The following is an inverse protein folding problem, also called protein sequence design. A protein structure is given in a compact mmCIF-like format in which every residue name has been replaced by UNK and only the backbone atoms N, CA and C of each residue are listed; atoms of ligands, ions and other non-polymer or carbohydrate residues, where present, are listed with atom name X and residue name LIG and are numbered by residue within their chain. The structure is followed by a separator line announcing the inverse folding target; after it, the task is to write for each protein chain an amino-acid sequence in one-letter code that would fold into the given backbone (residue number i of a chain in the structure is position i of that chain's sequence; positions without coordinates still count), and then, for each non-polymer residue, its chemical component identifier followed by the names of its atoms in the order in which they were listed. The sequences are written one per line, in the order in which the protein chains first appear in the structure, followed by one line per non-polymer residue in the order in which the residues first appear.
data_IF_834675193672
#
_entry.id   IF_834675193672
#
_cell.length_a   1.000
_cell.length_b   1.000
_cell.length_c   1.000
_cell.angle_alpha   90.00
_cell.angle_beta   90.00
_cell.angle_gamma   90.00
#
_symmetry.space_group_name_H-M   'P 1'
#
loop_
_entity.id
_entity.type
_entity.pdbx_description
1 polymer ?
#
# COMPACT_ATOMS: atom_id res chain seq x y z
N UNK A 1 -18.54 -19.72 15.39
CA UNK A 1 -17.68 -18.60 15.29
C UNK A 1 -17.28 -18.40 14.05
N UNK A 2 -16.53 -19.59 13.01
CA UNK A 2 -15.63 -19.04 11.84
C UNK A 2 -17.09 -19.29 10.91
N UNK A 3 -18.15 -19.89 10.95
CA UNK A 3 -18.82 -19.55 10.03
C UNK A 3 -20.06 -18.60 9.94
N UNK A 4 -20.22 -17.85 11.26
CA UNK A 4 -20.57 -16.58 11.66
C UNK A 4 -19.77 -15.64 10.95
N UNK A 5 -18.39 -15.54 11.23
CA UNK A 5 -17.65 -14.43 10.54
C UNK A 5 -17.46 -14.78 9.46
N UNK A 6 -17.70 -15.87 8.16
CA UNK A 6 -17.72 -15.85 6.93
C UNK A 6 -18.46 -15.32 6.47
N UNK A 7 -19.88 -15.88 7.17
CA UNK A 7 -21.40 -15.12 6.56
C UNK A 7 -21.37 -13.22 7.00
N UNK A 8 -20.78 -12.99 8.13
CA UNK A 8 -20.76 -11.80 8.22
C UNK A 8 -20.38 -11.23 6.68
N UNK A 9 -18.93 -11.75 7.00
CA UNK A 9 -17.91 -10.85 5.79
C UNK A 9 -18.38 -10.84 4.58
N UNK A 10 -19.66 -11.79 4.19
CA UNK A 10 -20.08 -11.89 2.76
C UNK A 10 -21.05 -10.97 2.37
N UNK A 11 -22.05 -10.90 3.90
CA UNK A 11 -22.60 -9.89 3.78
C UNK A 11 -22.69 -8.21 4.22
N UNK A 12 -21.14 -8.07 4.88
CA UNK A 12 -20.58 -7.11 4.59
C UNK A 12 -20.37 -6.35 3.15
N UNK A 13 -19.86 -7.48 2.28
CA UNK A 13 -19.44 -7.30 0.82
C UNK A 13 -20.51 -7.30 -0.32
N UNK A 14 -21.78 -8.14 0.37
CA UNK A 14 -23.09 -7.54 -0.54
C UNK A 14 -23.34 -6.43 -0.82
N UNK A 15 -23.32 -5.71 0.67
CA UNK A 15 -23.99 -4.70 1.19
C UNK A 15 -23.32 -3.55 0.60
N UNK A 16 -21.93 -3.32 0.06
CA UNK A 16 -21.41 -2.80 -0.37
C UNK A 16 -21.12 -2.59 -2.13
N UNK A 17 -20.98 -4.02 -2.20
CA UNK A 17 -21.18 -3.94 -3.86
C UNK A 17 -22.06 -3.87 -4.76
N UNK A 18 -23.35 -4.17 -3.67
CA UNK A 18 -24.41 -4.91 -4.67
C UNK A 18 -25.73 -3.40 -3.73
N UNK A 19 -25.48 -2.75 -2.80
CA UNK A 19 -26.68 -2.19 -2.33
C UNK A 19 -25.77 -0.53 -2.01
N UNK A 20 -24.93 -0.43 -2.01
CA UNK A 20 -23.59 0.96 -2.26
C UNK A 20 -23.90 1.44 -0.86
N UNK A 21 -24.00 0.72 0.69
CA UNK A 21 -23.88 0.61 1.89
C UNK A 21 -22.16 1.68 2.25
N UNK A 22 -22.15 2.27 3.12
CA UNK A 22 -21.18 2.98 3.35
C UNK A 22 -20.29 1.58 4.25
N UNK A 23 -18.80 2.09 4.06
CA UNK A 23 -17.93 0.86 4.89
C UNK A 23 -18.07 1.01 6.39
N UNK A 24 -18.75 2.29 7.43
CA UNK A 24 -19.36 2.55 8.34
C UNK A 24 -20.38 2.22 8.69
N UNK A 25 -21.36 1.98 8.21
CA UNK A 25 -22.65 1.65 8.10
C UNK A 25 -22.66 0.41 8.03
N UNK A 26 -21.64 -0.26 7.39
CA UNK A 26 -22.11 -1.93 6.49
C UNK A 26 -22.05 -3.03 7.71
N UNK A 27 -21.37 -2.71 8.85
CA UNK A 27 -21.03 -3.65 10.13
C UNK A 27 -22.31 -4.08 10.65
N UNK A 28 -23.11 -3.19 10.69
CA UNK A 28 -24.48 -2.96 11.56
C UNK A 28 -25.35 -4.14 11.26
N UNK A 29 -25.50 -3.75 9.52
CA UNK A 29 -26.57 -4.38 8.86
C UNK A 29 -26.15 -5.99 8.64
N UNK A 30 -24.84 -5.96 8.43
CA UNK A 30 -24.15 -7.14 7.92
C UNK A 30 -24.74 -8.38 9.68
N UNK A 31 -24.10 -7.70 10.58
CA UNK A 31 -24.83 -8.35 11.77
C UNK A 31 -26.07 -8.64 11.53
N UNK A 32 -27.24 -7.92 11.53
CA UNK A 32 -28.25 -8.08 11.79
C UNK A 32 -28.57 -9.40 10.55
N UNK A 33 -28.47 -9.41 9.57
CA UNK A 33 -28.36 -10.56 8.52
C UNK A 33 -27.88 -12.02 8.78
N UNK A 34 -26.66 -11.67 9.54
CA UNK A 34 -25.39 -12.95 9.57
C UNK A 34 -26.39 -14.18 10.01
N UNK A 35 -27.26 -13.48 11.72
CA UNK A 35 -27.68 -14.70 12.30
C UNK A 35 -28.75 -15.34 11.89
N UNK A 36 -30.25 -14.64 10.57
CA UNK A 36 -30.59 -15.07 10.15
C UNK A 36 -30.36 -16.42 8.41
N UNK A 37 -28.59 -16.07 8.83
CA UNK A 37 -28.60 -16.78 7.09
C UNK A 37 -28.01 -18.42 7.09
N UNK A 38 -29.04 -19.07 6.74
CA UNK A 38 -28.30 -20.91 7.16
C UNK A 38 -27.22 -20.98 5.48
N UNK A 39 -26.27 -21.83 6.06
CA UNK A 39 -25.26 -22.24 4.91
C UNK A 39 -25.45 -22.30 3.59
N UNK A 40 -26.61 -22.69 3.20
CA UNK A 40 -27.17 -22.88 2.22
C UNK A 40 -27.29 -21.49 1.07
N UNK A 41 -28.20 -20.69 2.32
CA UNK A 41 -27.93 -19.45 1.48
C UNK A 41 -27.00 -18.34 1.60
N UNK A 42 -25.60 -18.59 2.64
CA UNK A 42 -23.99 -18.38 2.56
C UNK A 42 -23.70 -18.63 1.25
N UNK A 43 -23.84 -19.98 1.03
CA UNK A 43 -23.08 -20.94 -0.16
C UNK A 43 -23.45 -19.94 -1.75
N UNK A 44 -24.82 -19.92 -1.47
CA UNK A 44 -25.36 -19.15 -2.61
C UNK A 44 -25.03 -17.76 -2.83
N UNK A 45 -24.91 -17.06 -1.88
CA UNK A 45 -24.46 -15.36 -1.25
C UNK A 45 -23.13 -15.23 -1.66
N UNK A 46 -22.29 -16.33 -1.34
CA UNK A 46 -20.55 -16.17 -2.15
C UNK A 46 -20.43 -16.86 -3.31
N UNK A 47 -21.68 -17.67 -4.08
CA UNK A 47 -21.28 -18.02 -5.10
C UNK A 47 -21.81 -16.65 -6.09
N UNK A 48 -22.99 -15.93 -5.91
CA UNK A 48 -23.41 -14.72 -6.18
C UNK A 48 -22.43 -13.95 -6.75
N UNK A 49 -21.34 -13.36 -5.36
CA UNK A 49 -20.50 -12.45 -5.14
C UNK A 49 -19.02 -13.00 -6.07
N UNK A 50 -19.36 -13.78 -6.89
CA UNK A 50 -18.61 -14.36 -7.67
C UNK A 50 -17.04 -15.36 -7.00
N UNK A 51 -17.25 -15.72 -5.36
CA UNK A 51 -15.80 -16.49 -4.36
C UNK A 51 -15.02 -14.99 -4.23
N UNK A 52 -15.31 -14.29 -3.46
CA UNK A 52 -14.68 -13.03 -3.51
C UNK A 52 -13.89 -13.43 -2.20
N UNK A 53 -12.12 -13.07 -2.09
CA UNK A 53 -11.44 -13.41 -1.22
C UNK A 53 -11.29 -12.48 0.00
N UNK A 54 -12.40 -11.37 -0.42
CA UNK A 54 -12.11 -10.20 1.01
C UNK A 54 -12.94 -9.50 1.29
N UNK A 55 -13.74 -9.07 2.82
CA UNK A 55 -14.82 -7.77 3.22
C UNK A 55 -14.14 -6.60 2.30
N UNK A 56 -15.15 -5.79 2.31
CA UNK A 56 -15.01 -4.24 2.31
C UNK A 56 -13.54 -3.72 3.08
N UNK A 57 -13.77 -4.40 4.41
CA UNK A 57 -12.87 -3.79 5.65
C UNK A 57 -11.51 -4.79 5.31
N UNK A 58 -11.44 -5.48 4.19
CA UNK A 58 -9.71 -5.87 3.86
C UNK A 58 -9.62 -7.29 4.38
N UNK A 59 -10.45 -7.78 5.76
CA UNK A 59 -10.33 -8.97 6.31
C UNK A 59 -10.70 -10.37 4.89
N UNK A 60 -10.09 -11.66 5.04
CA UNK A 60 -10.19 -12.54 3.41
C UNK A 60 -11.52 -13.24 4.72
N UNK A 61 -12.00 -13.32 3.62
CA UNK A 61 -13.18 -14.39 3.81
C UNK A 61 -12.87 -15.78 3.99
N UNK A 62 -13.11 -16.68 4.90
CA UNK A 62 -12.60 -17.63 4.99
C UNK A 62 -13.38 -18.43 4.23
N UNK A 63 -12.89 -19.79 3.56
CA UNK A 63 -13.59 -20.83 3.22
C UNK A 63 -14.29 -21.87 4.24
N UNK A 64 -15.28 -21.95 3.82
CA UNK A 64 -16.29 -23.03 4.67
C UNK A 64 -15.56 -24.16 5.70
N UNK A 65 -15.96 -24.20 6.69
CA UNK A 65 -15.36 -24.88 7.84
C UNK A 65 -13.72 -24.32 8.30
N UNK A 66 -13.17 -23.65 7.30
CA UNK A 66 -11.59 -22.81 8.09
C UNK A 66 -11.50 -21.72 8.97
N UNK A 67 -10.65 -21.89 9.54
CA UNK A 67 -10.01 -21.06 10.67
C UNK A 67 -9.74 -19.37 9.94
N UNK A 68 -10.47 -18.55 10.33
CA UNK A 68 -10.42 -17.26 9.87
C UNK A 68 -8.32 -17.13 10.21
N UNK A 69 -8.14 -16.63 9.18
CA UNK A 69 -6.63 -16.09 9.19
C UNK A 69 -6.20 -15.16 9.98
N UNK A 70 -5.03 -15.12 10.49
CA UNK A 70 -5.06 -13.68 11.32
C UNK A 70 -4.97 -12.66 10.13
N UNK A 71 -5.08 -11.05 10.30
CA UNK A 71 -4.78 -9.59 10.03
C UNK A 71 -3.23 -9.92 9.05
N UNK A 72 -3.62 -9.58 7.87
CA UNK A 72 -1.94 -9.83 7.10
C UNK A 72 -1.86 -8.42 6.72
N UNK A 73 -0.09 -8.27 6.84
CA UNK A 73 0.40 -7.17 6.99
C UNK A 73 1.11 -6.84 8.77
N UNK A 74 1.06 -5.64 9.03
CA UNK A 74 1.59 -5.43 9.82
C UNK A 74 0.95 -4.00 10.64
N UNK A 75 0.63 -4.04 11.80
CA UNK A 75 -0.03 -2.54 12.47
C UNK A 75 0.92 -1.40 12.05
N UNK A 76 -0.19 -0.38 11.77
CA UNK A 76 0.24 1.17 11.33
C UNK A 76 1.09 1.29 12.69
N UNK A 77 0.54 1.16 13.79
CA UNK A 77 1.15 1.77 15.06
C UNK A 77 2.90 1.19 15.23
N UNK A 78 3.68 0.21 14.53
CA UNK A 78 4.58 -0.40 15.06
C UNK A 78 5.04 -0.06 13.92
N UNK A 79 4.70 0.85 12.72
CA UNK A 79 5.79 1.45 11.28
C UNK A 79 6.46 2.49 12.04
N UNK A 80 7.85 3.21 10.75
CA UNK A 80 8.68 3.88 11.28
C UNK A 80 8.26 5.17 10.34
N UNK A 81 8.86 6.54 11.11
CA UNK A 81 8.93 7.47 10.52
C UNK A 81 9.28 7.55 9.01
N UNK A 82 8.74 8.03 7.59
CA UNK A 82 9.19 7.61 6.61
C UNK A 82 8.56 6.53 5.86
N UNK A 83 8.13 5.55 6.01
CA UNK A 83 7.62 4.59 5.78
C UNK A 83 5.71 4.57 4.98
N UNK A 84 5.93 4.45 3.82
CA UNK A 84 4.76 4.30 2.63
C UNK A 84 4.35 2.93 2.52
N UNK A 85 2.72 3.04 2.63
CA UNK A 85 2.70 1.65 3.21
C UNK A 85 0.90 2.05 2.50
N UNK A 86 0.92 0.46 1.61
CA UNK A 86 -1.15 0.46 1.83
C UNK A 86 -1.50 0.08 2.77
N UNK A 87 -2.41 0.48 3.44
CA UNK A 87 -4.24 0.10 4.17
C UNK A 87 -4.37 -1.60 3.34
N UNK A 88 -4.22 -2.62 4.20
CA UNK A 88 -4.82 -3.41 3.71
C UNK A 88 -5.97 -3.79 4.93
N UNK A 89 -6.46 -3.35 6.08
CA UNK A 89 -7.53 -3.61 6.49
C UNK A 89 -7.58 -2.57 7.02
N UNK A 90 -8.98 -2.28 8.36
CA UNK A 90 -9.29 -1.67 9.12
C UNK A 90 -10.39 -1.92 9.90
N UNK A 91 -10.26 -2.37 11.20
CA UNK A 91 -11.08 -2.92 12.52
C UNK A 91 -12.67 -2.52 12.33
N UNK A 92 -13.33 -3.06 12.37
CA UNK A 92 -14.72 -2.37 12.23
C UNK A 92 -15.09 -2.36 13.69
N UNK A 93 -14.44 -2.21 14.94
CA UNK A 93 -14.86 -2.15 16.02
C UNK A 93 -14.15 -1.06 16.90
N UNK A 94 -14.24 0.18 17.86
CA UNK A 94 -15.91 0.42 17.53
C UNK A 94 -16.40 1.12 16.48
N UNK A 95 -17.38 0.93 16.16
CA UNK A 95 -17.90 1.93 15.11
C UNK A 95 -17.61 3.28 14.51
N UNK A 96 -17.71 3.94 15.98
CA UNK A 96 -17.22 5.52 15.98
C UNK A 96 -15.80 5.76 15.65
N UNK A 97 -14.79 4.99 16.29
CA UNK A 97 -13.77 4.95 15.67
C UNK A 97 -13.29 4.36 14.28
N UNK A 98 -14.32 3.62 13.48
CA UNK A 98 -14.09 2.99 12.12
C UNK A 98 -14.71 4.48 11.21
N UNK A 99 -15.94 5.07 11.83
CA UNK A 99 -15.92 6.39 11.09
C UNK A 99 -15.49 7.56 10.56
N UNK A 100 -14.45 7.64 12.26
CA UNK A 100 -13.72 8.61 12.34
C UNK A 100 -12.33 8.66 11.25
N UNK A 101 -11.97 6.70 10.98
CA UNK A 101 -11.00 6.42 10.35
C UNK A 101 -10.73 6.60 8.86
N UNK A 102 -12.52 6.34 8.23
CA UNK A 102 -13.01 6.27 7.09
C UNK A 102 -13.11 7.94 6.37
N UNK A 103 -13.40 8.52 7.56
CA UNK A 103 -13.69 10.19 7.21
C UNK A 103 -12.26 10.99 6.75
N UNK A 104 -11.52 10.20 7.58
CA UNK A 104 -9.88 10.67 7.30
C UNK A 104 -9.11 10.11 5.82
N UNK A 105 -10.20 9.23 5.27
CA UNK A 105 -9.21 8.58 3.84
C UNK A 105 -8.71 7.28 4.10
N UNK A 106 -8.69 6.34 5.43
CA UNK A 106 -7.87 5.44 6.20
C UNK A 106 -9.43 4.18 6.23
N UNK A 107 -9.07 3.45 4.64
CA UNK A 107 -9.61 3.01 4.10
C UNK A 107 -8.59 1.01 3.45
N UNK A 108 -9.25 0.17 3.65
CA UNK A 108 -8.47 -0.86 2.68
C UNK A 108 -8.03 0.06 0.72
N UNK A 109 -6.91 -0.36 0.45
CA UNK A 109 -6.18 -0.02 -0.50
C UNK A 109 -5.62 1.37 -0.41
N UNK A 110 -5.95 2.36 0.55
CA UNK A 110 -5.56 3.72 0.61
C UNK A 110 -4.04 3.67 0.63
N UNK A 111 -3.02 4.43 0.64
CA UNK A 111 -1.63 5.02 0.61
C UNK A 111 -1.82 6.34 1.98
N UNK A 112 -0.50 5.74 2.40
CA UNK A 112 -0.13 6.90 3.58
C UNK A 112 1.04 6.24 4.29
N UNK A 113 1.20 7.31 4.42
CA UNK A 113 3.01 7.92 4.73
C UNK A 113 3.06 8.09 6.58
N UNK A 114 4.05 7.18 6.99
CA UNK A 114 4.15 7.80 8.37
C UNK A 114 5.03 8.99 8.47
N UNK A 115 4.78 10.05 8.93
CA UNK A 115 5.34 11.32 9.11
C UNK A 115 6.57 11.28 10.06
N UNK A 116 5.17 11.05 11.33
CA UNK A 116 6.10 11.42 12.89
C UNK A 116 5.71 10.32 13.91
N UNK A 117 6.50 9.75 14.60
CA UNK A 117 6.11 9.23 15.67
C UNK A 117 6.45 9.81 17.06
N UNK A 118 5.39 9.68 17.50
CA UNK A 118 5.12 10.40 18.98
C UNK A 118 5.01 9.63 19.93
N UNK A 119 4.96 9.12 21.48
CA UNK A 119 4.30 8.83 22.42
C UNK A 119 3.05 9.12 22.31
N UNK A 120 1.91 8.28 22.23
CA UNK A 120 0.82 8.12 22.13
C UNK A 120 -0.06 8.20 20.49
N UNK A 121 0.80 9.16 19.66
CA UNK A 121 0.60 8.82 18.23
C UNK A 121 1.51 9.28 17.20
N UNK A 122 0.91 9.16 15.89
CA UNK A 122 1.41 8.77 14.91
C UNK A 122 1.17 10.39 14.40
N UNK A 123 1.88 11.16 13.26
CA UNK A 123 1.49 11.31 12.21
C UNK A 123 1.58 11.02 10.73
N UNK A 124 0.61 11.02 10.45
CA UNK A 124 0.04 10.36 9.12
C UNK A 124 -0.23 11.29 7.93
N UNK A 125 0.20 10.90 6.60
CA UNK A 125 -0.64 11.61 5.44
C UNK A 125 -1.08 10.74 4.75
N UNK A 126 -1.69 11.48 4.34
CA UNK A 126 -3.23 10.74 3.56
C UNK A 126 -3.46 11.84 2.45
N UNK A 127 -3.95 11.44 1.36
CA UNK A 127 -4.02 12.56 0.18
C UNK A 127 -3.90 13.75 0.06
N UNK A 128 -2.79 13.87 0.57
CA UNK A 128 -1.92 15.14 0.66
C UNK A 128 -2.00 15.81 2.28
N UNK A 129 -3.00 15.54 2.88
CA UNK A 129 -3.53 16.01 4.41
C UNK A 129 -2.50 14.97 5.27
N UNK A 130 -2.38 16.08 6.08
CA UNK A 130 -1.18 15.70 7.85
C UNK A 130 -2.27 15.27 8.81
N UNK A 131 -2.76 14.43 9.31
CA UNK A 131 -3.57 14.17 10.75
C UNK A 131 -2.81 13.51 11.71
N UNK A 132 -3.25 13.90 12.84
CA UNK A 132 -2.66 12.99 13.78
C UNK A 132 -3.52 11.68 13.81
N UNK A 133 -2.64 10.61 14.28
CA UNK A 133 -3.55 9.53 15.29
C UNK A 133 -2.81 9.21 15.90
N UNK A 134 -4.05 8.63 17.07
CA UNK A 134 -3.47 7.80 17.79
C UNK A 134 -3.09 6.39 17.90
N UNK A 135 -2.06 6.24 18.59
CA UNK A 135 -1.67 4.61 18.89
C UNK A 135 -2.57 3.53 18.60
N UNK A 136 -3.84 3.60 19.80
CA UNK A 136 -4.34 2.71 19.96
C UNK A 136 -5.31 2.35 18.58
N UNK A 137 -5.83 3.63 18.07
CA UNK A 137 -6.23 3.55 16.37
C UNK A 137 -5.64 3.30 15.55
N UNK A 138 -4.11 3.58 15.16
CA UNK A 138 -2.88 2.52 14.68
C UNK A 138 -2.76 1.43 14.42
N UNK A 139 -3.47 0.65 15.67
CA UNK A 139 -2.97 -0.73 16.30
C UNK A 139 -4.24 -1.33 15.38
N UNK A 140 -5.38 -0.46 15.14
CA UNK A 140 -6.58 -1.28 14.13
C UNK A 140 -6.59 -1.49 12.91
N UNK A 141 -5.49 -0.80 12.67
CA UNK A 141 -5.08 -0.29 11.09
C UNK A 141 -3.94 -1.60 10.45
N UNK A 142 -3.92 -3.03 10.05
CA UNK A 142 -2.66 -3.36 9.19
C UNK A 142 -2.54 -2.87 8.06
N UNK A 143 -1.51 -2.49 7.52
CA UNK A 143 -0.77 -2.93 6.25
C UNK A 143 0.60 -3.10 6.01
N UNK A 144 0.79 -3.25 4.64
CA UNK A 144 1.67 -3.54 4.02
C UNK A 144 3.00 -2.13 3.35
N UNK A 145 4.03 -2.70 3.18
CA UNK A 145 4.54 -1.47 2.30
C UNK A 145 4.00 -1.18 1.17
N UNK A 146 3.85 0.14 0.46
CA UNK A 146 3.22 0.21 -0.42
C UNK A 146 3.90 0.09 -1.63
N UNK A 147 3.79 -0.29 -2.86
CA UNK A 147 4.35 -0.34 -4.18
C UNK A 147 5.28 0.38 -4.46
N UNK A 148 6.65 0.61 -4.35
CA UNK A 148 7.44 1.85 -4.69
C UNK A 148 6.96 2.03 -6.28
N UNK A 149 6.67 2.91 -6.95
CA UNK A 149 6.06 3.06 -8.14
C UNK A 149 7.74 3.69 -8.71
N UNK A 150 7.92 2.67 -9.72
CA UNK A 150 9.58 3.10 -10.33
C UNK A 150 9.48 4.93 -10.74
N UNK A 151 10.09 5.34 -10.83
CA UNK A 151 10.29 6.56 -11.53
C UNK A 151 11.46 6.94 -12.15
N UNK A 152 11.55 7.73 -12.90
CA UNK A 152 12.92 7.92 -13.58
C UNK A 152 14.11 8.23 -13.27
N UNK A 153 15.50 7.88 -13.60
CA UNK A 153 16.23 8.09 -12.40
C UNK A 153 16.86 9.64 -12.68
N UNK A 154 16.41 10.28 -13.58
CA UNK A 154 16.86 11.70 -14.30
C UNK A 154 16.06 12.99 -13.15
N UNK A 155 14.76 12.05 -12.45
CA UNK A 155 14.32 13.07 -11.38
C UNK A 155 14.34 12.65 -9.75
N UNK A 156 15.48 12.18 -9.36
CA UNK A 156 15.81 11.91 -8.35
C UNK A 156 16.37 12.83 -8.07
N UNK A 157 16.18 13.41 -6.79
CA UNK A 157 17.16 14.43 -5.93
C UNK A 157 18.71 14.10 -5.47
N UNK A 158 19.47 14.34 -5.46
CA UNK A 158 20.80 14.64 -5.42
C UNK A 158 21.11 13.68 -3.96
N UNK A 159 21.72 13.03 -3.85
CA UNK A 159 22.36 11.88 -2.61
C UNK A 159 21.26 10.71 -2.62
N UNK A 160 20.15 10.85 -3.06
CA UNK A 160 19.60 9.48 -3.52
C UNK A 160 19.91 8.50 -3.78
N UNK A 161 19.35 7.30 -3.38
CA UNK A 161 20.10 5.88 -3.54
C UNK A 161 18.26 5.30 -4.03
N UNK A 162 19.13 4.50 -5.02
CA UNK A 162 17.42 3.75 -5.73
C UNK A 162 18.73 2.32 -6.09
N UNK A 163 17.53 1.54 -6.74
CA UNK A 163 17.95 0.49 -7.47
C UNK A 163 17.30 0.38 -8.65
N UNK A 164 17.90 0.29 -9.89
CA UNK A 164 17.15 0.25 -11.08
C UNK A 164 16.34 -1.15 -11.57
N UNK A 165 15.28 -1.00 -11.89
CA UNK A 165 14.21 -1.80 -12.51
C UNK A 165 14.06 -1.86 -13.85
N UNK A 166 14.10 -0.99 -14.28
CA UNK A 166 14.05 -1.17 -16.12
C UNK A 166 14.94 -0.27 -16.80
N UNK A 167 15.56 -0.46 -18.11
CA UNK A 167 15.92 0.27 -18.63
C UNK A 167 15.29 0.42 -20.38
N UNK A 168 14.53 1.37 -20.27
CA UNK A 168 13.47 1.74 -21.31
C UNK A 168 14.17 2.27 -22.70
N UNK A 169 13.50 1.61 -24.33
CA UNK A 169 14.34 1.85 -25.12
C UNK A 169 14.57 0.85 -25.84
N UNK A 170 15.40 0.87 -26.88
CA UNK A 170 16.42 -0.08 -27.75
C UNK A 170 17.45 0.17 -28.41
N UNK A 171 18.10 -0.66 -29.05
CA UNK A 171 19.32 -0.45 -29.59
C UNK A 171 20.45 -0.34 -29.26
N UNK A 172 21.52 0.82 -29.35
CA UNK A 172 22.66 0.76 -29.69
C UNK A 172 23.24 1.68 -27.69
N UNK A 173 21.63 2.54 -27.77
CA UNK A 173 22.25 3.32 -26.72
C UNK A 173 21.16 2.71 -25.40
N UNK A 174 20.59 1.57 -25.15
CA UNK A 174 20.37 1.01 -24.24
C UNK A 174 21.52 -0.03 -24.03
N UNK A 175 22.09 -0.43 -24.55
CA UNK A 175 23.15 -1.74 -24.97
C UNK A 175 23.95 -1.29 -24.31
N UNK A 176 24.25 0.83 -24.50
CA UNK A 176 25.90 0.82 -23.71
C UNK A 176 25.55 1.21 -22.09
N UNK A 177 24.07 1.78 -22.07
CA UNK A 177 23.70 1.65 -20.60
C UNK A 177 23.91 0.66 -20.00
N UNK A 178 23.12 -0.74 -20.59
CA UNK A 178 23.71 -2.18 -19.64
C UNK A 178 24.87 -2.69 -19.77
N UNK A 179 25.60 -1.95 -20.62
CA UNK A 179 27.38 -2.07 -20.63
C UNK A 179 28.00 -1.33 -19.48
N UNK A 180 27.59 -0.26 -18.63
CA UNK A 180 27.86 0.80 -18.46
C UNK A 180 27.65 -0.11 -16.70
N UNK A 181 26.63 -1.12 -16.58
CA UNK A 181 25.94 -1.32 -15.79
C UNK A 181 24.76 -1.22 -15.14
N UNK A 182 23.78 -0.09 -15.64
CA UNK A 182 22.70 0.07 -15.30
C UNK A 182 22.13 -0.98 -15.62
N UNK A 183 21.74 -2.09 -15.00
CA UNK A 183 20.64 -3.38 -15.39
C UNK A 183 19.61 -3.32 -14.30
N UNK A 184 18.61 -4.32 -14.27
CA UNK A 184 17.66 -4.38 -13.12
C UNK A 184 18.36 -5.03 -12.19
N UNK A 185 18.37 -4.39 -10.64
CA UNK A 185 18.82 -4.92 -9.84
C UNK A 185 20.32 -4.08 -9.25
N UNK A 186 21.16 -3.27 -10.18
CA UNK A 186 21.40 -2.46 -9.91
C UNK A 186 21.39 -0.97 -8.97
N UNK A 187 22.25 -0.97 -8.13
CA UNK A 187 21.88 0.22 -7.01
C UNK A 187 22.65 1.52 -8.00
N UNK A 188 22.25 2.95 -7.36
CA UNK A 188 22.29 3.77 -8.15
C UNK A 188 22.52 4.77 -7.42
N UNK A 189 23.15 5.90 -7.23
CA UNK A 189 23.62 6.95 -6.05
C UNK A 189 23.76 8.03 -7.33
N UNK A 190 22.58 9.02 -6.83
CA UNK A 190 22.85 10.25 -7.35
C UNK A 190 23.79 11.25 -6.56
N UNK A 191 24.93 11.59 -7.70
CA UNK A 191 26.20 12.01 -6.50
C UNK A 191 26.12 13.78 -6.92
N UNK A 192 25.81 14.38 -7.90
CA UNK A 192 25.54 16.15 -7.92
C UNK A 192 24.74 15.76 -9.28
N UNK A 193 24.24 17.67 -9.63
CA UNK A 193 23.98 17.99 -11.09
C UNK A 193 25.00 18.90 -11.28
N UNK A 194 25.50 19.13 -12.65
CA UNK A 194 26.54 20.47 -13.31
C UNK A 194 25.79 21.21 -13.16
N UNK A 195 26.99 22.98 -12.89
CA UNK A 195 25.99 23.43 -12.30
C UNK A 195 25.05 24.25 -13.32
N UNK A 196 24.63 23.89 -14.48
CA UNK A 196 23.58 24.42 -15.49
C UNK A 196 22.69 23.28 -15.67
N UNK A 197 22.28 22.21 -14.53
CA UNK A 197 21.25 21.32 -14.61
C UNK A 197 21.88 20.14 -15.15
N UNK A 198 22.21 20.29 -16.03
CA UNK A 198 23.14 18.27 -16.71
C UNK A 198 24.25 18.65 -17.46
N UNK A 199 25.10 18.07 -17.49
CA UNK A 199 24.28 16.14 -17.18
C UNK A 199 24.27 15.94 -16.05
N UNK A 200 24.00 15.09 -15.12
CA UNK A 200 24.09 14.26 -14.08
C UNK A 200 24.92 13.39 -13.39
N UNK A 201 25.75 13.65 -12.21
CA UNK A 201 26.22 12.47 -12.00
C UNK A 201 26.19 11.53 -11.14
N UNK A 202 25.89 10.16 -12.11
CA UNK A 202 25.83 8.66 -11.23
C UNK A 202 26.50 8.06 -10.59
N UNK A 203 26.71 7.27 -9.44
CA UNK A 203 27.06 6.00 -8.71
C UNK A 203 27.18 4.97 -8.81
N UNK A 204 27.32 3.68 -9.98
CA UNK A 204 26.87 2.60 -10.38
C UNK A 204 28.03 1.91 -9.73
N UNK A 205 28.02 0.76 -9.01
CA UNK A 205 28.78 -0.31 -9.01
C UNK A 205 29.98 -0.07 -8.55
N UNK A 206 30.15 1.70 -7.74
CA UNK A 206 31.15 2.24 -7.28
C UNK A 206 32.22 3.36 -7.99
N UNK A 207 31.56 3.68 -9.90
CA UNK A 207 32.18 4.22 -11.02
C UNK A 207 31.40 5.30 -11.33
N UNK A 208 31.59 6.32 -11.14
CA UNK A 208 30.84 7.70 -11.18
C UNK A 208 30.72 7.95 -12.69
N UNK A 209 29.65 8.12 -13.25
CA UNK A 209 29.39 8.59 -14.62
C UNK A 209 28.39 9.22 -14.66
N UNK A 210 28.85 10.64 -15.28
CA UNK A 210 28.58 11.45 -16.01
C UNK A 210 27.38 10.97 -17.40
N UNK A 211 25.75 11.20 -17.07
CA UNK A 211 24.74 11.54 -18.27
C UNK A 211 23.39 12.22 -18.29
N UNK A 212 23.03 12.19 -19.27
CA UNK A 212 21.77 13.65 -19.36
C UNK A 212 21.21 13.14 -18.79
N UNK A 213 20.17 13.96 -18.17
CA UNK A 213 18.90 13.80 -17.98
C UNK A 213 18.14 13.20 -18.55
N UNK A 214 18.39 13.47 -19.68
CA UNK A 214 17.50 13.12 -21.39
C UNK A 214 17.51 11.09 -21.03
N UNK A 215 18.45 10.79 -21.26
CA UNK A 215 19.24 9.59 -20.57
C UNK A 215 18.57 8.69 -19.95
N UNK A 216 18.79 9.61 -18.78
CA UNK A 216 18.93 9.15 -17.04
C UNK A 216 17.10 9.14 -17.07
N UNK A 217 16.31 9.79 -17.86
CA UNK A 217 14.74 9.63 -17.86
C UNK A 217 14.11 7.92 -18.27
N UNK A 218 15.20 7.49 -19.51
CA UNK A 218 14.57 6.16 -20.00
C UNK A 218 15.05 5.20 -18.86
N UNK A 219 15.74 5.46 -17.73
CA UNK A 219 15.74 4.17 -16.69
C UNK A 219 14.92 4.45 -15.67
N UNK A 220 14.24 3.49 -14.95
CA UNK A 220 13.18 3.73 -14.14
C UNK A 220 14.16 3.01 -12.66
N UNK A 221 13.49 3.28 -11.59
CA UNK A 221 14.58 3.16 -10.36
C UNK A 221 13.29 3.04 -9.46
N UNK A 222 13.13 2.30 -8.44
CA UNK A 222 12.77 2.10 -7.19
C UNK A 222 13.58 2.71 -6.38
N UNK A 223 13.30 4.32 -5.54
CA UNK A 223 14.15 4.79 -4.96
C UNK A 223 14.54 4.31 -3.55
N UNK A 224 15.68 3.98 -2.60
CA UNK A 224 16.02 3.02 -1.89
C UNK A 224 15.93 4.14 -0.90
N UNK A 225 14.75 3.95 -0.15
CA UNK A 225 14.68 5.41 1.38
C UNK A 225 15.19 3.88 2.48
N UNK A 226 16.13 5.00 3.11
CA UNK A 226 16.40 4.45 4.52
C UNK A 226 14.98 4.40 5.61
N UNK A 227 14.36 3.43 5.64
CA UNK A 227 13.50 3.17 7.12
C UNK A 227 14.16 3.12 8.35
#
# INVERSE_FOLDING_TARGET
AQELIRVHRLWERYLVDREGMSLDAVHVEAHRREHETSPDEAAKLDAELGHPAWCPHGYAIPDPGRRVPPPAGVPLATCTPGARLRILDVDDEPPALLAQLVAMGLKPGAEVEVIECQPGHLRVQINGNIFPLAVAAAKRIHAVPAPVLPVPLGELPVSSRAVVTEVKGGGKRQRRMLDMGLVPGAEVTVIRTAPLGDPVEYRIKGTAIAMRRSDANSILVEEVRNG
#
